data_IF_496085168795
#
_entry.id   IF_496085168795
#
_cell.length_a   1.000
_cell.length_b   1.000
_cell.length_c   1.000
_cell.angle_alpha   90.00
_cell.angle_beta   90.00
_cell.angle_gamma   90.00
#
_symmetry.space_group_name_H-M   'P 1'
#
loop_
_entity.id
_entity.type
_entity.pdbx_description
1 polymer ?
#
# COMPACT_ATOMS: atom_id res chain seq x y z
N UNK A 1 -6.48 -10.09 -1.61
CA UNK A 1 -5.23 -9.61 -1.15
C UNK A 1 -4.12 -10.54 -0.35
N UNK A 2 -4.57 -10.87 0.54
CA UNK A 2 -3.92 -12.53 1.72
C UNK A 2 -3.22 -13.33 0.47
N UNK A 3 -4.38 -13.99 -0.35
CA UNK A 3 -4.15 -15.18 -1.50
C UNK A 3 -3.01 -14.27 -2.24
N UNK A 4 -3.60 -13.49 -2.87
CA UNK A 4 -2.13 -13.01 -3.49
C UNK A 4 -0.80 -12.83 -2.53
N UNK A 5 -0.53 -12.12 -1.86
CA UNK A 5 1.08 -12.06 -0.87
C UNK A 5 1.01 -13.52 -0.33
N UNK A 6 0.31 -14.64 -0.65
CA UNK A 6 0.83 -16.09 -0.07
C UNK A 6 1.39 -16.78 -1.18
N UNK A 7 0.63 -16.51 -2.49
CA UNK A 7 0.69 -17.01 -3.81
C UNK A 7 1.76 -16.89 -4.54
N UNK A 8 2.49 -15.07 -4.18
CA UNK A 8 3.54 -14.66 -4.87
C UNK A 8 4.57 -15.12 -4.08
N UNK A 9 4.66 -15.94 -2.91
CA UNK A 9 5.64 -15.96 -1.81
C UNK A 9 6.27 -15.15 -1.02
N UNK A 10 5.22 -13.70 -0.70
CA UNK A 10 6.17 -12.89 0.23
C UNK A 10 6.33 -13.63 1.50
N UNK A 11 7.42 -13.04 2.04
CA UNK A 11 7.80 -13.13 3.76
C UNK A 11 7.44 -12.18 4.60
N UNK A 12 7.11 -12.50 6.00
CA UNK A 12 7.14 -11.31 6.97
C UNK A 12 8.02 -11.60 8.17
N UNK A 13 8.91 -10.69 8.43
CA UNK A 13 9.52 -10.65 9.01
C UNK A 13 9.88 -9.22 10.17
N UNK A 14 9.91 -9.63 11.82
CA UNK A 14 10.08 -8.67 12.24
C UNK A 14 11.85 -8.22 12.91
N UNK A 15 12.48 -7.07 12.67
CA UNK A 15 13.39 -6.77 12.41
C UNK A 15 13.52 -5.11 13.02
N UNK A 16 14.10 -5.34 14.25
CA UNK A 16 14.54 -4.24 14.75
C UNK A 16 15.16 -2.99 14.77
N UNK A 17 16.64 -2.90 14.51
CA UNK A 17 17.36 -2.73 13.26
C UNK A 17 16.81 -1.68 12.56
N UNK A 18 15.84 -1.99 11.64
CA UNK A 18 15.32 -1.39 10.77
C UNK A 18 15.52 0.25 11.20
N UNK A 19 15.80 1.27 10.18
CA UNK A 19 15.83 2.98 10.57
C UNK A 19 14.09 3.20 10.33
N UNK A 20 13.29 2.99 9.08
CA UNK A 20 12.18 3.01 9.36
C UNK A 20 11.28 1.97 10.49
N UNK A 21 9.94 2.47 10.78
CA UNK A 21 9.02 1.36 10.98
C UNK A 21 8.59 0.44 10.17
N UNK A 22 8.63 0.38 8.76
CA UNK A 22 8.50 -0.98 8.16
C UNK A 22 9.04 -1.12 6.64
N UNK A 23 9.02 -2.14 5.98
CA UNK A 23 9.41 -1.72 4.83
C UNK A 23 8.72 -3.39 3.69
N UNK A 24 8.15 -2.61 2.72
CA UNK A 24 8.18 -3.36 1.61
C UNK A 24 8.95 -3.97 0.66
N UNK A 25 9.59 -4.66 0.30
CA UNK A 25 10.44 -4.90 -0.15
C UNK A 25 10.20 -6.19 -1.44
N UNK A 26 10.03 -5.62 -2.77
CA UNK A 26 10.17 -6.91 -3.99
C UNK A 26 11.28 -7.16 -3.88
N UNK A 27 12.62 -6.49 -3.88
CA UNK A 27 13.87 -7.53 -3.93
C UNK A 27 14.25 -8.22 -3.12
N UNK A 28 13.58 -8.27 -1.46
CA UNK A 28 13.91 -8.45 -0.84
C UNK A 28 12.98 -9.97 -0.03
N UNK A 29 11.85 -9.45 -1.33
CA UNK A 29 10.34 -10.53 -1.08
C UNK A 29 9.81 -11.05 0.20
N UNK A 30 9.69 -9.76 1.08
CA UNK A 30 9.29 -9.72 1.82
C UNK A 30 9.17 -8.33 2.65
N UNK A 31 8.11 -8.34 3.34
CA UNK A 31 7.56 -7.00 4.37
C UNK A 31 7.99 -7.34 5.50
N UNK A 32 9.43 -6.53 5.93
CA UNK A 32 10.03 -5.97 7.55
C UNK A 32 9.39 -5.16 7.66
N UNK A 33 8.80 -5.13 9.65
CA UNK A 33 8.74 -4.19 10.42
C UNK A 33 9.53 -4.09 11.69
N UNK A 34 10.02 -2.85 12.24
CA UNK A 34 10.59 -2.31 12.90
C UNK A 34 10.15 -3.33 14.36
N UNK A 35 9.01 -3.40 14.61
CA UNK A 35 8.26 -3.96 15.39
C UNK A 35 7.04 -4.48 15.47
N UNK A 36 6.63 -5.49 15.68
CA UNK A 36 5.47 -6.13 15.61
C UNK A 36 4.33 -5.42 15.59
N UNK A 37 3.94 -4.54 14.86
CA UNK A 37 2.47 -3.51 15.31
C UNK A 37 1.59 -3.30 13.83
N UNK A 38 0.29 -3.44 14.10
CA UNK A 38 -0.54 -3.72 12.64
C UNK A 38 -0.54 -2.44 12.12
N UNK A 39 -0.64 -1.65 12.44
CA UNK A 39 -0.77 -0.08 11.80
C UNK A 39 0.24 0.18 10.65
N UNK A 40 1.45 0.11 10.91
CA UNK A 40 2.65 -0.69 10.50
C UNK A 40 2.66 -1.47 9.11
N UNK A 41 2.29 -2.74 9.73
CA UNK A 41 1.83 -3.77 9.01
C UNK A 41 0.91 -3.73 7.67
N UNK A 42 0.08 -2.64 7.95
CA UNK A 42 -1.22 -2.12 6.90
C UNK A 42 -0.60 -1.32 6.42
N UNK A 43 -0.03 -0.15 6.51
CA UNK A 43 1.15 0.58 5.68
C UNK A 43 1.80 -0.35 4.22
N UNK A 44 2.32 -1.22 4.88
CA UNK A 44 3.19 -1.88 3.91
C UNK A 44 2.48 -2.78 3.04
N UNK A 45 0.97 -3.20 3.14
CA UNK A 45 0.61 -3.79 2.52
C UNK A 45 -0.25 -2.96 1.57
N UNK A 46 -0.31 -1.85 2.25
CA UNK A 46 -0.64 -0.65 0.85
C UNK A 46 0.24 -0.23 -0.24
N UNK A 47 1.87 -0.48 -0.04
CA UNK A 47 2.43 -0.21 -0.72
C UNK A 47 2.63 -1.77 -1.81
N UNK A 48 2.22 -2.87 -1.11
CA UNK A 48 2.14 -4.52 -1.63
C UNK A 48 0.77 -4.39 -2.78
N UNK A 49 -0.38 -3.47 -2.10
CA UNK A 49 -1.33 -3.51 -3.30
C UNK A 49 -1.22 -2.45 -4.17
N UNK A 50 -0.45 -1.77 -3.97
CA UNK A 50 -0.09 -0.41 -5.37
C UNK A 50 0.98 -0.96 -6.18
N UNK A 51 1.79 -1.72 -5.64
CA UNK A 51 2.65 -2.85 -6.67
C UNK A 51 1.96 -3.84 -8.00
N UNK A 52 1.25 -4.82 -6.85
CA UNK A 52 0.19 -5.58 -7.11
C UNK A 52 -0.69 -5.27 -8.35
N UNK A 53 -0.94 -4.22 -8.21
CA UNK A 53 -2.29 -3.36 -9.66
C UNK A 53 -1.02 -2.62 -10.19
N UNK A 54 0.37 -2.69 -10.50
CA UNK A 54 0.89 -2.52 -11.93
C UNK A 54 1.25 -0.89 -11.37
N UNK A 55 1.58 -0.15 -9.91
CA UNK A 55 2.31 0.71 -9.76
C UNK A 55 0.97 1.65 -9.68
N UNK A 56 -0.67 0.96 -9.20
CA UNK A 56 -1.96 2.29 -8.83
C UNK A 56 -1.16 3.27 -7.96
N UNK A 57 -0.44 3.24 -7.64
CA UNK A 57 0.06 4.59 -6.50
C UNK A 57 0.71 5.74 -7.64
N UNK A 58 1.05 5.42 -8.61
CA UNK A 58 1.66 5.96 -9.86
C UNK A 58 1.18 6.31 -10.80
N UNK A 59 0.17 5.74 -11.21
CA UNK A 59 -1.25 6.41 -12.21
C UNK A 59 -1.60 7.53 -12.28
N UNK A 60 -2.01 8.45 -13.62
CA UNK A 60 -2.00 10.07 -13.74
C UNK A 60 -3.29 9.60 -12.95
N UNK A 61 -4.35 9.08 -12.65
CA UNK A 61 -5.80 9.03 -12.78
C UNK A 61 -5.29 9.37 -10.97
N UNK A 62 -4.63 8.26 -9.85
CA UNK A 62 -4.29 8.59 -8.92
C UNK A 62 -3.94 9.79 -8.59
N UNK A 63 -2.82 9.78 -9.35
CA UNK A 63 -1.69 11.59 -9.15
C UNK A 63 -2.81 12.39 -9.26
N UNK A 64 -3.71 12.74 -9.48
CA UNK A 64 -4.93 13.47 -10.01
C UNK A 64 -5.90 13.58 -8.72
N UNK A 65 -5.76 12.31 -7.79
CA UNK A 65 -6.85 12.20 -6.61
C UNK A 65 -6.12 12.65 -5.88
N UNK A 66 -4.70 12.57 -5.39
CA UNK A 66 -3.71 12.82 -4.47
C UNK A 66 -3.51 14.33 -4.34
N UNK A 67 -3.35 14.80 -5.75
CA UNK A 67 -3.42 16.39 -5.77
C UNK A 67 -4.88 17.07 -5.25
N UNK A 68 -5.68 16.37 -5.55
CA UNK A 68 -7.14 17.10 -4.88
C UNK A 68 -7.24 17.11 -4.02
N UNK A 69 -6.73 15.83 -3.11
CA UNK A 69 -7.40 15.58 -1.76
C UNK A 69 -6.63 15.30 -0.41
N UNK A 70 -5.17 15.60 -0.81
CA UNK A 70 -3.83 15.50 -0.26
C UNK A 70 -4.22 16.79 0.93
N UNK A 71 -4.32 17.56 0.77
CA UNK A 71 -4.98 18.23 1.91
C UNK A 71 -5.74 18.93 2.53
N UNK A 72 -6.72 17.81 2.56
CA UNK A 72 -8.21 17.40 3.44
C UNK A 72 -7.78 16.17 4.20
N UNK A 73 -7.00 15.57 3.72
CA UNK A 73 -5.93 14.73 4.97
C UNK A 73 -5.84 14.94 6.35
N UNK A 74 -6.78 14.26 6.80
CA UNK A 74 -6.30 14.01 8.18
C UNK A 74 -6.00 12.94 9.18
N UNK A 75 -4.84 13.00 9.66
CA UNK A 75 -4.03 12.13 10.19
C UNK A 75 -2.85 12.24 10.58
N UNK A 76 -2.16 11.24 12.09
CA UNK A 76 -1.07 11.65 12.06
C UNK A 76 0.03 11.77 11.36
N UNK A 77 0.89 12.47 10.86
CA UNK A 77 1.96 12.39 10.62
C UNK A 77 1.87 13.32 9.27
N UNK A 78 0.93 13.73 8.77
CA UNK A 78 0.70 14.33 7.80
C UNK A 78 1.45 15.13 6.49
N UNK A 79 2.42 15.85 7.01
CA UNK A 79 3.30 16.28 6.40
C UNK A 79 4.18 14.89 5.61
N UNK A 80 4.67 14.07 6.22
CA UNK A 80 5.09 12.61 5.54
C UNK A 80 4.14 11.85 5.10
N UNK A 81 2.80 11.83 5.07
CA UNK A 81 1.60 11.49 3.83
C UNK A 81 1.67 11.93 3.38
N UNK A 82 1.38 13.42 3.00
CA UNK A 82 1.34 14.31 1.80
C UNK A 82 2.44 14.27 1.37
N UNK A 83 3.72 13.55 1.14
CA UNK A 83 5.10 13.94 0.93
C UNK A 83 4.88 13.56 -0.97
N UNK A 84 4.35 12.62 -1.12
CA UNK A 84 4.21 11.65 -2.35
C UNK A 84 3.05 11.18 -2.43
N UNK A 85 3.01 10.52 -3.62
CA UNK A 85 1.68 9.84 -3.95
C UNK A 85 1.61 8.27 -3.57
N UNK A 86 2.94 7.83 -3.43
CA UNK A 86 2.89 6.41 -2.75
C UNK A 86 2.61 6.32 -1.67
N UNK A 87 3.89 7.26 -0.48
CA UNK A 87 3.04 7.79 0.73
C UNK A 87 1.78 7.47 1.17
N UNK A 88 1.16 8.75 0.69
CA UNK A 88 -0.40 8.81 0.42
C UNK A 88 -0.88 7.27 0.46
N UNK A 89 -0.92 6.74 -1.01
CA UNK A 89 -1.40 5.50 -0.72
C UNK A 89 -1.48 4.82 -0.02
N UNK A 90 -0.57 4.36 0.89
CA UNK A 90 0.38 3.43 1.63
C UNK A 90 -0.55 3.66 3.03
N UNK A 91 -0.46 5.01 3.25
CA UNK A 91 -1.32 5.37 4.17
C UNK A 91 -2.86 5.13 4.55
N UNK A 92 -2.99 5.64 3.33
CA UNK A 92 -4.60 6.23 2.93
C UNK A 92 -4.79 4.29 2.95
N UNK A 93 -4.50 3.76 2.53
CA UNK A 93 -5.10 1.71 2.73
C UNK A 93 -5.09 1.17 4.04
N UNK A 94 -3.86 2.19 4.99
CA UNK A 94 -3.92 1.71 6.40
C UNK A 94 -5.62 1.93 6.63
N UNK A 95 -5.77 3.42 6.56
CA UNK A 95 -6.83 4.01 7.14
C UNK A 95 -8.07 3.54 6.46
N UNK A 96 -7.98 3.08 5.44
CA UNK A 96 -8.85 2.52 4.28
C UNK A 96 -9.58 1.20 5.33
N UNK A 97 -8.68 0.25 5.88
CA UNK A 97 -8.55 -0.96 6.64
C UNK A 97 -9.18 -0.38 7.93
N UNK A 98 -8.20 0.55 8.96
CA UNK A 98 -8.58 1.12 10.02
C UNK A 98 -9.81 1.86 10.18
N UNK A 99 -10.20 2.98 9.74
CA UNK A 99 -10.64 3.93 10.04
C UNK A 99 -11.47 4.02 8.91
N UNK A 100 -12.32 3.53 7.99
CA UNK A 100 -12.86 3.80 6.29
C UNK A 100 -13.64 4.25 6.52
N UNK A 101 -14.43 4.75 7.29
CA UNK A 101 -15.89 6.08 7.72
C UNK A 101 -15.20 7.44 7.38
N UNK A 102 -14.07 7.45 8.20
CA UNK A 102 -13.01 8.52 8.73
C UNK A 102 -12.14 8.90 6.75
N UNK A 103 -11.49 7.94 6.80
CA UNK A 103 -10.88 7.76 5.00
C UNK A 103 -12.36 8.85 4.10
N UNK A 104 -13.30 7.53 4.22
CA UNK A 104 -14.50 8.40 3.28
C UNK A 104 -15.28 9.51 3.49
N UNK A 105 -14.72 10.21 4.14
CA UNK A 105 -15.94 11.39 4.59
C UNK A 105 -14.46 12.86 4.48
N UNK A 106 -13.13 12.03 4.29
CA UNK A 106 -12.13 13.60 4.30
C UNK A 106 -11.41 13.43 2.80
N UNK A 107 -11.44 12.43 2.21
CA UNK A 107 -10.92 12.00 1.28
C UNK A 107 -11.71 10.51 0.32
N UNK A 108 -13.07 10.99 -0.13
CA UNK A 108 -13.77 10.09 -1.07
C UNK A 108 -13.30 9.88 -1.94
N UNK A 109 -12.98 10.34 -3.01
CA UNK A 109 -12.20 9.71 -4.51
C UNK A 109 -10.85 8.73 -4.05
N UNK A 110 -10.24 8.89 -2.82
CA UNK A 110 -9.12 8.17 -2.47
C UNK A 110 -9.79 6.55 -2.02
N UNK A 111 -10.81 6.85 -1.14
CA UNK A 111 -11.65 5.68 -0.54
C UNK A 111 -11.85 4.59 -2.08
N UNK A 112 -12.10 5.38 -2.61
CA UNK A 112 -13.55 4.70 -3.56
C UNK A 112 -12.46 4.05 -4.93
N UNK A 113 -11.16 4.83 -4.82
CA UNK A 113 -10.23 3.88 -6.04
C UNK A 113 -9.34 2.94 -5.04
N UNK A 114 -8.93 2.93 -4.14
CA UNK A 114 -8.71 1.71 -2.76
C UNK A 114 -9.50 0.70 -2.92
N UNK A 115 -11.26 1.13 -2.87
CA UNK A 115 -11.65 0.27 -2.26
C UNK A 115 -12.32 -0.12 -4.08
N UNK A 116 -11.89 -0.24 -5.13
CA UNK A 116 -12.21 -0.11 -6.36
C UNK A 116 -10.89 -1.29 -6.57
N UNK A 117 -9.91 -1.01 -6.24
CA UNK A 117 -8.08 -1.98 -6.46
C UNK A 117 -9.09 -3.16 -5.40
N UNK A 118 -8.94 -3.15 -4.63
CA UNK A 118 -8.96 -4.07 -3.73
C UNK A 118 -10.37 -5.18 -3.80
N UNK A 119 -11.16 -4.51 -4.18
CA UNK A 119 -12.40 -5.21 -4.52
C UNK A 119 -12.06 -5.87 -6.42
N UNK A 120 -11.26 -5.65 -6.93
CA UNK A 120 -11.00 -5.87 -8.41
C UNK A 120 -9.64 -6.87 -8.52
N UNK A 121 -8.82 -7.07 -7.15
CA UNK A 121 -7.70 -8.17 -7.06
C UNK A 121 -8.28 -9.62 -7.72
N UNK A 122 -7.29 -9.98 -9.13
CA UNK A 122 -7.57 -11.13 -9.22
C UNK A 122 -6.39 -11.99 -9.58
N UNK A 123 -6.39 -13.00 -10.27
CA UNK A 123 -5.31 -14.46 -10.34
C UNK A 123 -4.65 -13.54 -11.23
N UNK A 124 -4.86 -12.31 -12.31
CA UNK A 124 -4.29 -12.14 -13.20
C UNK A 124 -3.45 -11.29 -12.92
N UNK A 125 -3.55 -10.11 -11.86
CA UNK A 125 -2.76 -9.29 -11.00
C UNK A 125 -1.70 -9.95 -10.20
N UNK A 126 -1.99 -11.38 -9.61
CA UNK A 126 -0.13 -11.94 -9.27
C UNK A 126 0.09 -12.85 -10.33
N UNK A 127 0.13 -13.06 -11.53
CA UNK A 127 0.64 -13.48 -12.79
C UNK A 127 1.27 -12.49 -13.26
N UNK A 128 0.89 -10.80 -13.51
CA UNK A 128 1.47 -9.64 -14.02
C UNK A 128 2.15 -9.75 -13.09
N UNK A 129 2.01 -9.40 -11.81
CA UNK A 129 3.10 -8.94 -10.91
C UNK A 129 4.39 -10.30 -10.68
N UNK A 130 4.24 -11.24 -10.68
CA UNK A 130 5.12 -12.39 -11.09
C UNK A 130 5.69 -12.57 -12.33
N UNK A 131 5.31 -12.03 -13.59
CA UNK A 131 6.14 -11.67 -14.91
C UNK A 131 7.01 -10.64 -15.11
N UNK A 132 6.47 -9.23 -13.93
CA UNK A 132 7.05 -7.95 -13.82
C UNK A 132 7.86 -8.31 -12.90
N UNK A 133 8.36 -8.85 -11.93
CA UNK A 133 9.13 -9.01 -10.61
C UNK A 133 9.75 -9.92 -10.27
N UNK A 134 9.30 -11.04 -10.69
CA UNK A 134 9.77 -12.46 -9.94
C UNK A 134 11.04 -12.48 -10.16
N UNK A 135 11.94 -11.91 -11.38
CA UNK A 135 13.18 -12.07 -11.38
C UNK A 135 14.19 -11.75 -10.48
N UNK A 136 13.58 -10.90 -9.86
CA UNK A 136 13.97 -10.40 -8.22
C UNK A 136 14.68 -10.88 -7.70
N UNK A 137 14.04 -12.23 -6.97
CA UNK A 137 13.89 -13.37 -5.92
C UNK A 137 13.87 -15.07 -6.79
N UNK A 138 13.63 -15.16 -7.79
CA UNK A 138 14.15 -16.40 -8.74
C UNK A 138 15.47 -16.67 -8.86
#
# INVERSE_FOLDING_TARGET
MYNAFVNLGFGFKVNSKLSTTGVFSVQNHNIQLKRGQSSYLLHELGHFVAALKGRADQTSEFKKIYNTEKNAYVGNNKAYVTQDAGEYFAESFRDYTENASVLKSQCPQTYNYINGLVNSISDKDVSDFYNTYGWYWN
#
